data_IF_627585026168
#
_entry.id   IF_627585026168
#
_cell.length_a   1.000
_cell.length_b   1.000
_cell.length_c   1.000
_cell.angle_alpha   90.00
_cell.angle_beta   90.00
_cell.angle_gamma   90.00
#
_symmetry.space_group_name_H-M   'P 1'
#
loop_
_entity.id
_entity.type
_entity.pdbx_description
1 polymer ?
#
# COMPACT_ATOMS: atom_id res chain seq x y z
N UNK A 1 -7.47 11.59 -21.37
CA UNK A 1 -7.17 10.64 -21.30
C UNK A 1 -8.50 9.58 -20.59
N UNK A 2 -8.97 8.27 -20.71
CA UNK A 2 -9.92 7.55 -20.54
C UNK A 2 -9.02 7.14 -19.59
N UNK A 3 -10.07 5.72 -19.18
CA UNK A 3 -9.95 5.01 -17.65
C UNK A 3 -8.97 3.70 -18.34
N UNK A 4 -9.08 3.36 -19.71
CA UNK A 4 -8.32 2.45 -20.96
C UNK A 4 -7.00 3.06 -20.80
N UNK A 5 -7.08 4.08 -21.63
CA UNK A 5 -5.55 4.48 -21.84
C UNK A 5 -4.50 4.61 -21.05
N UNK A 6 -5.45 5.16 -19.74
CA UNK A 6 -4.39 5.39 -18.01
C UNK A 6 -4.06 4.21 -17.88
N UNK A 7 -4.90 2.71 -17.72
CA UNK A 7 -4.20 1.75 -17.44
C UNK A 7 -3.33 1.16 -18.01
N UNK A 8 -3.50 1.61 -19.75
CA UNK A 8 -2.05 0.83 -20.41
C UNK A 8 -0.59 2.16 -20.27
N UNK A 9 -0.76 2.64 -20.14
CA UNK A 9 0.23 4.11 -19.34
C UNK A 9 0.74 3.38 -18.58
N UNK A 10 -0.09 3.34 -17.45
CA UNK A 10 0.68 3.03 -15.83
C UNK A 10 1.00 1.77 -15.68
N UNK A 11 0.33 0.70 -16.08
CA UNK A 11 0.20 -0.93 -16.23
C UNK A 11 -0.72 -1.03 -14.81
N UNK A 12 -0.92 -0.30 -14.49
CA UNK A 12 -2.36 -0.30 -13.49
C UNK A 12 -3.61 -0.87 -13.97
N UNK A 13 -4.53 -1.93 -13.31
CA UNK A 13 -5.87 -2.22 -13.70
C UNK A 13 -6.65 -0.98 -13.49
N UNK A 14 -7.92 -0.94 -13.96
CA UNK A 14 -9.22 0.33 -13.95
C UNK A 14 -9.13 0.11 -12.20
N UNK A 15 -9.50 -1.18 -12.15
CA UNK A 15 -9.89 -1.06 -10.43
C UNK A 15 -9.26 -0.60 -9.35
N UNK A 16 -7.35 -0.63 -9.88
CA UNK A 16 -7.05 -0.22 -8.90
C UNK A 16 -6.89 1.21 -8.84
N UNK A 17 -6.83 2.11 -10.62
CA UNK A 17 -6.88 3.39 -10.71
C UNK A 17 -7.73 4.01 -10.03
N UNK A 18 -9.37 3.36 -9.75
CA UNK A 18 -10.58 3.49 -9.27
C UNK A 18 -10.53 3.72 -7.60
N UNK A 19 -9.77 2.47 -7.22
CA UNK A 19 -10.05 2.43 -5.60
C UNK A 19 -8.61 3.83 -5.27
N UNK A 20 -7.35 4.15 -6.12
CA UNK A 20 -7.25 5.52 -5.94
C UNK A 20 -7.59 6.60 -5.99
N UNK A 21 -8.46 6.69 -6.93
CA UNK A 21 -9.50 8.03 -7.11
C UNK A 21 -10.63 7.89 -5.54
N UNK A 22 -11.18 7.00 -5.27
CA UNK A 22 -12.04 6.64 -4.22
C UNK A 22 -11.02 7.28 -2.99
N UNK A 23 -9.69 7.03 -2.50
CA UNK A 23 -8.99 7.45 -1.51
C UNK A 23 -8.19 8.92 -1.70
N UNK A 24 -8.99 9.44 -2.63
CA UNK A 24 -8.58 10.70 -2.76
C UNK A 24 -7.19 11.13 -3.24
N UNK A 25 -6.26 9.75 -4.05
CA UNK A 25 -5.21 9.93 -3.93
C UNK A 25 -4.53 10.80 -5.27
N UNK A 26 -5.58 10.89 -6.65
CA UNK A 26 -5.73 11.37 -7.62
C UNK A 26 -7.13 11.80 -8.01
N UNK A 27 -7.38 13.03 -8.76
CA UNK A 27 -8.20 14.04 -8.77
C UNK A 27 -8.56 13.86 -10.17
N UNK A 28 -9.15 13.31 -10.93
CA UNK A 28 -9.47 13.40 -12.69
C UNK A 28 -10.61 14.38 -12.92
N UNK A 29 -10.27 15.06 -13.58
CA UNK A 29 -11.46 16.02 -14.03
C UNK A 29 -12.92 15.02 -14.54
N UNK A 30 -13.82 15.34 -14.06
CA UNK A 30 -15.42 15.08 -14.21
C UNK A 30 -15.98 15.84 -15.15
N UNK A 31 -16.57 15.42 -16.22
CA UNK A 31 -17.02 16.01 -16.83
C UNK A 31 -18.74 15.21 -16.91
N UNK A 32 -19.85 16.40 -16.49
CA UNK A 32 -21.50 15.38 -16.88
C UNK A 32 -21.58 16.05 -18.32
N UNK A 33 -21.98 15.27 -18.70
CA UNK A 33 -23.10 15.54 -20.04
C UNK A 33 -23.71 14.36 -20.37
N UNK A 34 -25.15 15.06 -20.67
CA UNK A 34 -26.23 14.43 -21.38
C UNK A 34 -26.90 13.52 -19.83
N UNK A 35 -26.33 13.44 -18.86
CA UNK A 35 -26.82 12.65 -17.55
C UNK A 35 -25.61 11.85 -17.10
N UNK A 36 -24.49 11.40 -17.98
CA UNK A 36 -23.78 10.64 -17.86
C UNK A 36 -22.78 11.14 -17.04
N UNK A 37 -21.63 10.80 -16.43
CA UNK A 37 -20.34 11.08 -16.08
C UNK A 37 -19.22 11.01 -16.28
N UNK A 38 -18.31 11.68 -16.96
CA UNK A 38 -16.70 10.79 -18.18
C UNK A 38 -15.82 11.31 -16.98
N UNK A 39 -15.26 10.84 -16.91
CA UNK A 39 -14.11 10.93 -16.44
C UNK A 39 -12.97 11.40 -17.34
N UNK A 40 -11.81 12.51 -17.30
CA UNK A 40 -10.73 12.44 -18.07
C UNK A 40 -9.73 13.17 -17.28
N UNK A 41 -8.60 11.53 -17.68
CA UNK A 41 -7.53 12.10 -16.81
C UNK A 41 -6.56 12.35 -17.54
N UNK A 42 -5.67 13.20 -16.80
CA UNK A 42 -4.76 14.19 -17.67
C UNK A 42 -2.63 12.95 -17.32
N UNK A 43 -1.66 13.50 -17.74
CA UNK A 43 -0.74 13.31 -17.81
C UNK A 43 0.17 13.38 -16.55
N UNK A 44 -0.49 14.41 -15.49
CA UNK A 44 -0.28 14.83 -14.39
C UNK A 44 -0.60 12.91 -13.22
N UNK A 45 -2.13 13.02 -13.51
CA UNK A 45 -2.61 11.67 -13.07
C UNK A 45 -1.73 10.15 -13.33
N UNK A 46 -1.02 10.38 -14.35
CA UNK A 46 -0.65 9.04 -15.27
C UNK A 46 1.08 9.14 -13.71
N UNK A 47 1.46 10.03 -13.94
CA UNK A 47 2.83 10.23 -12.92
C UNK A 47 2.26 10.20 -11.76
N UNK A 48 1.39 10.99 -11.10
CA UNK A 48 0.55 10.30 -9.66
C UNK A 48 0.92 9.21 -9.76
N UNK A 49 -0.20 8.22 -10.72
CA UNK A 49 -0.39 6.84 -10.29
C UNK A 49 0.94 6.42 -10.52
N UNK A 50 2.06 6.63 -11.21
CA UNK A 50 3.38 5.65 -11.06
C UNK A 50 3.72 5.78 -9.89
N UNK A 51 4.03 6.96 -9.07
CA UNK A 51 4.40 7.59 -7.86
C UNK A 51 3.87 6.46 -6.66
N UNK A 52 2.18 6.47 -6.71
CA UNK A 52 1.46 6.23 -6.24
C UNK A 52 1.69 4.31 -6.16
N UNK A 53 2.05 4.31 -7.29
CA UNK A 53 2.22 2.23 -7.40
C UNK A 53 3.75 1.77 -6.75
N UNK A 54 4.67 2.76 -7.39
CA UNK A 54 6.05 2.85 -6.50
C UNK A 54 6.13 3.09 -4.97
N UNK A 55 5.52 3.54 -4.66
CA UNK A 55 5.18 3.60 -3.03
C UNK A 55 4.59 2.19 -2.61
N UNK A 56 3.37 2.25 -3.05
CA UNK A 56 3.24 0.74 -2.75
C UNK A 56 3.79 -0.53 -2.88
N UNK A 57 4.58 -0.80 -3.56
CA UNK A 57 5.73 -2.00 -4.28
C UNK A 57 6.86 -1.53 -2.80
N UNK A 58 7.44 -0.23 -2.38
CA UNK A 58 7.75 -0.22 -1.05
C UNK A 58 6.94 -0.22 0.38
N UNK A 59 5.67 -0.91 0.36
CA UNK A 59 5.10 -1.19 1.38
C UNK A 59 4.80 -0.22 2.22
N UNK A 60 4.38 0.86 1.13
CA UNK A 60 3.78 2.44 2.33
C UNK A 60 2.30 2.37 2.26
N UNK A 61 1.60 2.34 3.40
CA UNK A 61 0.42 2.58 3.38
C UNK A 61 -0.36 3.54 2.46
N UNK A 62 -1.44 3.53 1.84
CA UNK A 62 -2.40 4.11 1.24
C UNK A 62 -2.41 5.98 2.69
N UNK A 63 -2.60 5.87 3.19
CA UNK A 63 -2.65 6.86 4.32
C UNK A 63 -1.22 7.39 4.12
N UNK A 64 -0.17 6.43 4.43
CA UNK A 64 1.07 7.25 4.43
C UNK A 64 1.40 8.10 3.26
N UNK A 65 1.07 7.59 2.08
CA UNK A 65 1.10 8.28 0.63
C UNK A 65 0.36 9.30 0.89
N UNK A 66 -1.28 9.27 1.15
CA UNK A 66 -1.53 10.64 1.41
C UNK A 66 -0.97 11.41 1.93
N UNK A 67 -0.52 11.19 3.18
CA UNK A 67 0.05 12.18 4.28
C UNK A 67 1.53 13.40 3.10
N UNK A 68 2.06 12.19 2.67
CA UNK A 68 3.28 12.19 1.77
C UNK A 68 2.56 13.49 0.46
N UNK A 69 1.90 13.40 -0.14
CA UNK A 69 0.74 14.19 -0.77
C UNK A 69 0.90 15.45 -0.58
N UNK A 70 0.38 15.41 0.67
CA UNK A 70 -0.12 16.63 1.52
C UNK A 70 1.00 17.59 2.05
N UNK A 71 2.19 16.89 2.25
CA UNK A 71 3.31 17.80 3.06
C UNK A 71 4.33 17.07 2.32
N UNK A 72 4.92 17.34 1.08
CA UNK A 72 5.92 17.06 0.27
C UNK A 72 7.10 17.42 1.04
N UNK A 73 7.35 18.42 1.91
CA UNK A 73 8.61 18.34 2.59
C UNK A 73 8.59 17.48 3.59
N UNK A 74 7.59 16.75 4.08
CA UNK A 74 7.59 15.54 4.90
C UNK A 74 8.37 14.11 4.21
N UNK A 75 8.64 14.15 2.84
CA UNK A 75 8.59 12.62 2.41
C UNK A 75 9.99 11.92 2.96
N UNK A 76 11.25 12.62 3.38
CA UNK A 76 12.20 12.09 4.31
C UNK A 76 11.76 11.57 5.51
N UNK A 77 10.71 12.81 6.09
CA UNK A 77 10.92 12.41 7.35
C UNK A 77 9.98 10.91 7.59
N UNK A 78 8.89 10.92 6.47
CA UNK A 78 7.85 9.78 6.59
C UNK A 78 8.74 8.56 6.13
N UNK A 79 9.66 8.52 5.20
CA UNK A 79 10.57 7.71 4.50
C UNK A 79 11.52 6.74 5.55
N UNK A 80 11.96 7.49 6.68
CA UNK A 80 12.70 7.54 7.85
C UNK A 80 11.94 6.69 8.86
N UNK A 81 10.90 7.58 9.01
CA UNK A 81 9.48 6.81 10.02
C UNK A 81 9.43 5.40 9.76
N UNK A 82 8.69 4.93 8.28
CA UNK A 82 8.92 3.54 7.92
C UNK A 82 9.39 2.65 8.10
N UNK A 83 11.21 3.67 8.11
CA UNK A 83 12.03 2.54 7.75
C UNK A 83 12.32 2.07 9.02
N UNK A 84 12.22 2.98 9.82
CA UNK A 84 12.01 2.86 11.42
C UNK A 84 11.38 1.97 12.17
N UNK A 85 10.34 2.14 11.92
CA UNK A 85 8.93 0.86 11.95
C UNK A 85 9.45 -0.46 12.03
N UNK A 86 9.93 -0.49 10.41
CA UNK A 86 9.98 -1.65 10.15
C UNK A 86 10.63 -2.61 10.26
N UNK A 87 12.16 -1.78 10.97
CA UNK A 87 13.42 -2.10 11.51
C UNK A 87 12.80 -3.08 12.57
N UNK A 88 12.01 -2.42 13.44
CA UNK A 88 11.90 -2.45 14.83
C UNK A 88 10.47 -3.88 14.42
N UNK A 89 9.54 -4.05 13.58
CA UNK A 89 8.47 -4.98 13.11
C UNK A 89 9.44 -6.24 13.06
N UNK A 90 10.72 -5.93 12.02
CA UNK A 90 11.03 -7.42 11.82
C UNK A 90 12.19 -7.87 13.06
N UNK A 91 12.64 -7.07 14.32
CA UNK A 91 13.27 -7.22 15.12
C UNK A 91 12.49 -8.16 15.93
N UNK A 92 11.27 -7.69 16.29
CA UNK A 92 10.22 -8.32 16.96
C UNK A 92 9.28 -9.68 16.33
N UNK A 93 9.58 -9.69 14.79
CA UNK A 93 9.13 -10.91 14.16
C UNK A 93 10.02 -12.06 14.76
N UNK A 94 11.37 -11.15 14.47
CA UNK A 94 12.70 -12.52 15.08
C UNK A 94 12.91 -13.14 16.13
N UNK A 95 12.25 -12.12 17.16
CA UNK A 95 12.22 -12.39 18.69
C UNK A 95 11.30 -13.76 19.01
N UNK A 96 9.90 -13.09 18.24
CA UNK A 96 8.72 -14.28 18.41
C UNK A 96 8.87 -15.68 17.64
N UNK A 97 9.71 -15.75 16.58
CA UNK A 97 9.74 -16.64 15.69
C UNK A 97 10.57 -17.61 16.62
N UNK A 98 12.04 -16.90 17.13
CA UNK A 98 13.21 -17.95 18.29
C UNK A 98 12.36 -17.97 19.57
N UNK A 99 11.18 -17.12 19.68
CA UNK A 99 10.30 -17.82 21.39
C UNK A 99 9.59 -19.37 20.65
N UNK A 100 8.75 -19.36 19.32
CA UNK A 100 8.11 -20.52 19.31
C UNK A 100 9.36 -21.06 18.52
N UNK A 101 10.01 -21.33 17.98
CA UNK A 101 10.78 -22.78 17.84
C UNK A 101 11.68 -22.91 19.33
N UNK A 102 11.78 -22.30 20.14
CA UNK A 102 12.21 -23.05 21.77
C UNK A 102 10.75 -23.63 21.90
N UNK A 103 9.68 -23.37 21.90
CA UNK A 103 8.55 -23.74 22.32
C UNK A 103 8.24 -25.45 21.95
N UNK A 104 9.27 -26.06 20.85
CA UNK A 104 9.48 -27.50 20.63
C UNK A 104 8.50 -28.17 21.08
N UNK A 105 7.60 -28.32 20.72
CA UNK A 105 6.39 -29.64 21.46
C UNK A 105 6.55 -31.24 22.12
N UNK A 106 7.80 -31.07 22.33
CA UNK A 106 8.93 -32.34 23.06
C UNK A 106 8.24 -32.62 24.63
N UNK A 107 7.27 -31.83 25.18
CA UNK A 107 6.38 -32.31 26.45
C UNK A 107 5.43 -32.95 26.33
N UNK A 108 4.60 -32.84 25.70
CA UNK A 108 3.13 -32.76 25.69
C UNK A 108 2.67 -34.44 25.08
N UNK A 109 3.68 -35.32 24.78
CA UNK A 109 3.76 -37.08 24.36
C UNK A 109 4.15 -37.62 25.93
N UNK A 110 4.75 -37.25 26.96
CA UNK A 110 4.90 -38.11 27.98
C UNK A 110 3.78 -38.76 28.89
N UNK A 111 2.99 -37.59 28.94
CA UNK A 111 1.65 -38.24 29.72
C UNK A 111 0.75 -39.08 29.27
N UNK A 112 0.55 -39.83 28.32
CA UNK A 112 -0.43 -40.33 28.08
C UNK A 112 -0.52 -41.95 27.80
N UNK A 113 1.01 -42.13 28.46
CA UNK A 113 0.99 -43.80 28.13
C UNK A 113 1.25 -44.23 29.74
N UNK A 114 0.60 -43.81 30.53
CA UNK A 114 0.59 -45.31 31.82
C UNK A 114 -1.08 -45.06 32.09
N UNK A 115 -1.92 -45.81 31.51
CA UNK A 115 -3.01 -45.84 32.03
C UNK A 115 -3.77 -47.40 31.50
#
# INVERSE_FOLDING_TARGET
>A
MKIKEISALTGLTERTIRFYEERSLIQPRTERRNGREYRDYSASDAEQLMVIAGLRRLHFSVEEIREMQKYPGRIARIAEEARRSRRIDAADQQKAASILERADLSGISQSLRTG
#
